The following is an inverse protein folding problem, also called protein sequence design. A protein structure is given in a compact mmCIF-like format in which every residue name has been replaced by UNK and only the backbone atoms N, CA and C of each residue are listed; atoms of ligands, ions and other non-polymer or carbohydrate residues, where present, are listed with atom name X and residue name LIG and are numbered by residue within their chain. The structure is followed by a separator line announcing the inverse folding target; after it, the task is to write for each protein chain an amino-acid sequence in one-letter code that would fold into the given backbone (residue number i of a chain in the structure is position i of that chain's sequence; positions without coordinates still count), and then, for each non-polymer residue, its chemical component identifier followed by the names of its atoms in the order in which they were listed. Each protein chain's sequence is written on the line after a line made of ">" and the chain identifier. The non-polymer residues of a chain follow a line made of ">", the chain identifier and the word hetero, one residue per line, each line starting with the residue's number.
data_IF_741832114591
#
_entry.id   IF_741832114591
#
_cell.length_a   1.000
_cell.length_b   1.000
_cell.length_c   1.000
_cell.angle_alpha   90.00
_cell.angle_beta   90.00
_cell.angle_gamma   90.00
#
_symmetry.space_group_name_H-M   'P 1'
#
loop_
_entity.id
_entity.type
_entity.pdbx_description
1 polymer ?
#
# COMPACT_ATOMS: atom_id res chain seq x y z
N UNK A 1 1.30 -12.74 -15.72
CA UNK A 1 0.76 -13.23 -15.17
C UNK A 1 0.65 -12.17 -14.47
N UNK A 2 -0.59 -12.78 -13.51
CA UNK A 2 -1.63 -11.34 -12.24
C UNK A 2 -0.28 -12.04 -10.85
N UNK A 3 0.42 -11.25 -10.37
CA UNK A 3 1.24 -10.81 -9.28
C UNK A 3 0.23 -11.17 -8.23
N UNK A 4 0.11 -12.11 -7.43
CA UNK A 4 -0.36 -12.03 -6.24
C UNK A 4 0.26 -11.95 -4.74
N UNK A 5 0.20 -10.71 -3.88
CA UNK A 5 1.30 -10.19 -3.01
C UNK A 5 1.31 -11.03 -1.87
N UNK A 6 2.38 -11.65 -1.25
CA UNK A 6 2.84 -12.05 -0.07
C UNK A 6 3.38 -11.51 0.25
N UNK A 7 2.40 -10.74 1.94
CA UNK A 7 3.30 -10.13 3.35
C UNK A 7 4.01 -11.10 3.85
N UNK A 8 4.33 -12.27 4.07
CA UNK A 8 5.31 -12.72 4.59
C UNK A 8 6.47 -13.10 4.02
N UNK A 9 6.54 -13.47 2.69
CA UNK A 9 7.69 -13.26 1.91
C UNK A 9 8.32 -11.94 1.92
N UNK A 10 7.37 -10.61 1.68
CA UNK A 10 7.61 -9.28 1.65
C UNK A 10 8.77 -9.18 3.15
N UNK A 11 8.01 -9.68 4.11
CA UNK A 11 8.53 -9.58 5.45
C UNK A 11 10.84 -10.04 5.26
N UNK A 12 10.61 -11.39 4.50
CA UNK A 12 12.29 -11.39 4.52
C UNK A 12 12.61 -10.30 3.90
N UNK A 13 11.93 -9.99 2.54
CA UNK A 13 12.87 -8.86 1.80
C UNK A 13 12.95 -7.76 2.66
N UNK A 14 11.73 -7.37 3.36
CA UNK A 14 12.15 -6.29 4.21
C UNK A 14 13.57 -6.47 5.02
N UNK A 15 13.42 -7.39 5.95
CA UNK A 15 14.49 -8.14 6.93
C UNK A 15 16.18 -7.80 6.42
N UNK A 16 16.17 -8.60 4.89
CA UNK A 16 17.41 -8.63 4.35
C UNK A 16 17.38 -7.43 3.27
N UNK A 17 17.23 -6.47 3.42
CA UNK A 17 17.14 -5.66 2.19
C UNK A 17 16.57 -4.04 2.82
N UNK A 18 15.53 -3.81 3.25
CA UNK A 18 15.39 -2.59 3.44
C UNK A 18 15.70 -1.95 5.11
N UNK A 19 15.60 -3.16 6.11
CA UNK A 19 15.73 -2.57 7.35
C UNK A 19 17.60 -1.99 7.95
N UNK A 20 18.56 -2.29 6.96
CA UNK A 20 19.64 -1.69 7.29
C UNK A 20 19.89 -0.07 7.16
N UNK A 21 18.43 0.29 6.32
CA UNK A 21 18.74 2.06 6.19
C UNK A 21 17.07 2.51 7.17
N UNK A 22 16.36 2.12 6.95
CA UNK A 22 14.69 2.17 7.49
C UNK A 22 14.38 1.43 8.86
N UNK A 23 15.30 0.77 9.41
CA UNK A 23 15.46 0.60 10.34
C UNK A 23 14.69 -1.22 10.51
N UNK A 24 15.00 -1.76 11.75
CA UNK A 24 13.99 -3.19 11.80
C UNK A 24 12.52 -3.21 12.11
N UNK A 25 12.38 -2.34 12.78
CA UNK A 25 10.58 -1.82 12.93
C UNK A 25 10.33 -0.87 11.83
N UNK A 26 10.85 -0.30 10.99
CA UNK A 26 10.50 0.40 10.06
C UNK A 26 10.52 2.07 10.72
N UNK A 27 10.77 2.16 11.89
CA UNK A 27 10.99 3.42 12.55
C UNK A 27 11.82 4.37 12.07
N UNK A 28 12.56 4.42 10.90
CA UNK A 28 13.20 5.16 10.29
C UNK A 28 15.01 5.27 10.78
N UNK A 29 15.72 6.30 10.38
CA UNK A 29 17.06 6.30 11.05
C UNK A 29 17.74 7.94 10.84
N UNK A 30 18.59 8.49 10.23
CA UNK A 30 18.94 9.55 9.97
C UNK A 30 19.49 9.80 8.79
N UNK A 31 19.41 8.31 7.68
CA UNK A 31 19.36 7.92 6.41
C UNK A 31 18.15 7.98 5.30
N UNK A 32 17.52 7.53 6.18
CA UNK A 32 15.90 6.83 5.71
C UNK A 32 15.10 7.26 6.58
N UNK A 33 13.76 7.49 6.15
CA UNK A 33 12.73 7.66 6.64
C UNK A 33 12.00 6.51 7.53
N UNK A 34 10.93 7.12 8.26
CA UNK A 34 10.26 5.81 9.13
C UNK A 34 8.99 5.44 7.80
N UNK A 35 8.69 3.72 7.82
CA UNK A 35 8.14 3.48 6.59
C UNK A 35 6.87 3.49 7.24
N UNK A 36 6.18 3.17 8.66
CA UNK A 36 5.28 2.79 9.51
C UNK A 36 5.35 3.39 10.65
N UNK A 37 4.77 3.54 11.90
CA UNK A 37 4.50 3.71 12.68
C UNK A 37 3.82 5.37 12.58
N UNK A 38 4.20 6.03 13.95
CA UNK A 38 3.20 7.83 13.96
C UNK A 38 4.45 8.40 13.03
N UNK A 39 6.08 8.22 13.22
CA UNK A 39 6.47 9.49 12.25
C UNK A 39 6.31 8.74 11.05
N UNK A 40 5.46 8.28 10.08
CA UNK A 40 5.66 7.85 8.78
C UNK A 40 4.42 8.64 8.07
N UNK A 41 4.28 8.59 6.84
CA UNK A 41 3.07 9.06 6.13
C UNK A 41 1.73 8.25 6.29
N UNK A 42 1.18 8.99 6.33
CA UNK A 42 -0.65 8.83 6.78
C UNK A 42 -1.20 8.04 5.77
N UNK A 43 -2.60 7.44 6.15
CA UNK A 43 -2.61 6.18 5.47
C UNK A 43 -3.91 7.14 4.24
N UNK A 44 -3.88 8.38 3.98
CA UNK A 44 -4.39 9.43 3.06
C UNK A 44 -3.11 9.07 1.91
N UNK A 45 -2.05 9.16 2.10
CA UNK A 45 -1.03 9.65 0.76
C UNK A 45 -1.31 8.47 -0.11
N UNK A 46 -0.88 8.72 -0.86
CA UNK A 46 -0.80 7.85 -2.46
C UNK A 46 0.30 6.36 -2.50
N UNK A 47 1.08 6.95 -1.22
CA UNK A 47 2.10 5.71 -1.15
C UNK A 47 1.84 4.61 -0.02
N UNK A 48 0.46 5.15 0.70
CA UNK A 48 -0.63 3.66 1.65
C UNK A 48 -0.89 2.82 0.20
N UNK A 49 -0.82 2.92 -0.65
CA UNK A 49 -1.53 1.74 -1.82
C UNK A 49 -0.41 0.79 -2.14
N UNK A 50 -0.64 -0.34 -2.14
CA UNK A 50 0.13 -1.17 -2.51
C UNK A 50 0.95 -1.23 -3.66
N UNK A 51 0.05 -0.96 -5.15
CA UNK A 51 0.58 -1.26 -6.24
C UNK A 51 1.30 0.18 -6.74
N UNK A 52 0.92 1.60 -5.90
CA UNK A 52 1.75 2.45 -6.22
C UNK A 52 3.59 2.78 -5.30
N UNK A 53 3.59 1.70 -4.02
CA UNK A 53 4.79 1.66 -2.71
C UNK A 53 5.38 0.61 -3.86
N UNK A 54 4.49 -0.69 -4.53
CA UNK A 54 5.67 -1.71 -5.35
C UNK A 54 6.16 -1.13 -6.49
N UNK A 55 5.34 -0.33 -7.09
CA UNK A 55 5.91 0.40 -8.42
C UNK A 55 7.36 1.70 -7.96
N UNK A 56 7.30 2.11 -7.16
CA UNK A 56 8.32 2.80 -6.47
C UNK A 56 9.50 2.51 -5.79
N UNK A 57 9.14 1.02 -5.34
CA UNK A 57 10.15 0.30 -4.47
C UNK A 57 10.70 -0.46 -5.81
N UNK A 58 10.30 -0.91 -6.85
CA UNK A 58 10.89 -1.59 -8.03
C UNK A 58 11.87 -0.26 -8.74
N UNK A 59 11.73 0.93 -8.89
CA UNK A 59 12.30 1.47 -9.56
C UNK A 59 13.58 2.35 -8.84
N UNK A 60 12.68 2.51 -7.57
CA UNK A 60 13.73 3.34 -6.51
C UNK A 60 14.80 2.46 -5.27
N UNK A 61 14.40 1.73 -5.29
CA UNK A 61 14.61 1.07 -4.63
C UNK A 61 15.70 -0.52 -4.35
N UNK A 62 16.33 -0.93 -3.26
CA UNK A 62 17.24 -0.31 -2.72
C UNK A 62 17.99 1.18 -3.14
N UNK A 63 18.08 2.16 -2.35
CA UNK A 63 18.38 3.30 -2.73
C UNK A 63 19.80 3.61 -3.54
N UNK A 64 20.47 2.53 -3.12
CA UNK A 64 22.02 2.30 -3.16
C UNK A 64 22.37 1.14 -4.15
N UNK A 65 21.13 0.03 -4.91
CA UNK A 65 21.14 -0.53 -5.96
C UNK A 65 19.90 -0.73 -6.37
N UNK A 66 19.02 0.27 -7.18
CA UNK A 66 17.77 0.21 -7.56
C UNK A 66 17.77 -0.39 -8.65
N UNK A 67 16.32 -1.27 -8.75
CA UNK A 67 16.11 -2.23 -9.79
C UNK A 67 16.76 -3.32 -9.59
N UNK A 68 17.15 -3.49 -8.62
CA UNK A 68 17.44 -5.13 -7.93
C UNK A 68 16.63 -5.82 -7.61
N UNK A 69 15.44 -5.55 -7.13
CA UNK A 69 14.18 -6.08 -6.75
C UNK A 69 13.65 -6.72 -8.25
N UNK A 70 12.67 -7.71 -8.04
CA UNK A 70 12.17 -8.89 -9.13
C UNK A 70 10.49 -7.89 -8.65
N UNK A 71 10.17 -7.60 -9.67
CA UNK A 71 8.70 -7.29 -9.64
C UNK A 71 7.84 -7.53 -8.72
N UNK A 72 7.70 -8.86 -8.30
CA UNK A 72 7.29 -10.14 -7.30
C UNK A 72 7.65 -9.32 -5.79
N UNK A 73 8.95 -9.66 -5.63
CA UNK A 73 9.74 -8.94 -4.34
C UNK A 73 9.30 -7.61 -4.20
N UNK A 74 9.21 -6.44 -5.32
CA UNK A 74 8.67 -5.38 -4.93
C UNK A 74 7.58 -5.34 -4.59
N UNK A 75 6.25 -5.92 -4.96
CA UNK A 75 4.78 -6.25 -4.71
C UNK A 75 4.63 -6.44 -3.10
N UNK A 76 5.70 -7.87 -2.96
CA UNK A 76 5.80 -8.57 -1.51
C UNK A 76 6.10 -7.58 -0.47
N UNK A 77 6.80 -6.67 -0.68
CA UNK A 77 7.54 -5.47 0.11
C UNK A 77 6.78 -4.55 0.51
N UNK A 78 6.37 -4.32 -0.41
CA UNK A 78 5.27 -3.26 -0.60
C UNK A 78 4.07 -3.87 0.41
N UNK A 79 3.23 -4.78 -0.03
CA UNK A 79 2.02 -5.71 0.75
C UNK A 79 2.56 -5.52 2.57
N UNK A 80 3.47 -6.24 2.17
CA UNK A 80 4.36 -6.22 3.81
C UNK A 80 4.01 -4.44 4.44
N UNK A 81 4.78 -3.54 3.96
CA UNK A 81 4.96 -2.57 4.32
C UNK A 81 3.35 -1.50 4.56
N UNK A 82 2.58 -1.64 4.11
CA UNK A 82 1.31 -1.23 3.32
C UNK A 82 0.35 -1.52 4.51
N UNK A 83 0.67 -3.31 5.21
CA UNK A 83 -0.24 -3.63 6.17
C UNK A 83 0.16 -3.25 7.46
N UNK A 84 1.35 -2.23 7.70
CA UNK A 84 1.53 -1.62 9.44
C UNK A 84 1.22 -0.86 9.66
N UNK A 85 0.79 -0.50 11.02
CA UNK A 85 -0.04 1.11 11.57
C UNK A 85 0.28 1.90 11.08
N UNK A 86 -0.51 3.18 10.72
CA UNK A 86 0.26 4.55 10.39
C UNK A 86 -0.45 5.31 11.04
N UNK A 87 0.15 7.08 11.06
CA UNK A 87 -1.32 8.01 11.12
C UNK A 87 -2.74 7.97 9.95
N UNK A 88 -3.63 8.13 10.70
CA UNK A 88 -5.02 8.39 10.02
C UNK A 88 -4.85 10.32 9.13
N UNK A 89 -5.68 10.15 8.05
CA UNK A 89 -6.10 11.31 7.90
C UNK A 89 -7.42 11.37 7.76
N UNK A 90 -7.80 12.81 8.51
CA UNK A 90 -9.03 13.56 8.68
C UNK A 90 -9.70 13.54 7.54
N UNK A 91 -10.65 12.98 7.01
CA UNK A 91 -11.75 13.74 5.80
C UNK A 91 -11.28 12.55 4.79
N UNK A 92 -10.71 11.49 4.93
CA UNK A 92 -9.95 10.77 3.45
C UNK A 92 -10.98 10.10 3.29
N UNK A 93 -12.21 9.86 3.86
CA UNK A 93 -13.74 9.23 3.39
C UNK A 93 -14.37 9.60 2.44
N UNK A 94 -13.92 11.19 2.10
CA UNK A 94 -13.92 11.83 0.98
C UNK A 94 -13.39 12.18 -0.41
N UNK A 95 -12.49 11.37 -0.10
CA UNK A 95 -11.57 11.13 -1.37
C UNK A 95 -12.21 10.97 -2.45
N UNK A 96 -12.04 11.08 -3.48
CA UNK A 96 -12.37 10.88 -4.72
C UNK A 96 -13.71 11.65 -5.02
N UNK A 97 -14.33 12.61 -5.06
CA UNK A 97 -15.40 13.12 -4.51
C UNK A 97 -16.20 13.19 -6.17
N UNK A 98 -15.46 13.05 -7.23
CA UNK A 98 -15.90 13.05 -8.77
C UNK A 98 -15.37 11.76 -9.94
N UNK A 99 -15.05 10.72 -8.82
CA UNK A 99 -14.77 9.55 -9.25
C UNK A 99 -14.42 8.23 -8.48
N UNK A 100 -13.94 7.14 -9.04
CA UNK A 100 -13.65 5.68 -8.96
C UNK A 100 -12.33 5.67 -7.98
N UNK A 101 -12.68 5.17 -6.32
CA UNK A 101 -11.34 5.26 -5.68
C UNK A 101 -10.68 3.94 -6.29
N UNK A 102 -9.15 4.06 -6.11
CA UNK A 102 -8.20 2.79 -6.88
C UNK A 102 -8.56 1.93 -5.82
N UNK A 103 -8.85 0.76 -6.80
CA UNK A 103 -9.36 -0.71 -6.38
C UNK A 103 -8.67 -1.08 -4.90
N UNK A 104 -7.13 -0.40 -4.79
CA UNK A 104 -6.10 -0.60 -3.66
C UNK A 104 -5.62 0.25 -2.46
N UNK A 105 -6.78 1.08 -2.76
CA UNK A 105 -7.60 2.10 -1.52
C UNK A 105 -7.20 1.19 -0.10
N UNK A 106 -6.68 1.92 1.06
CA UNK A 106 -6.65 1.05 2.51
C UNK A 106 -7.64 1.58 3.10
N UNK A 107 -8.70 2.01 3.31
CA UNK A 107 -9.94 2.47 4.21
C UNK A 107 -11.02 2.71 2.96
N UNK A 108 -12.00 2.49 3.98
CA UNK A 108 -13.57 2.62 3.04
C UNK A 108 -13.78 4.13 2.74
N UNK A 109 -14.10 4.30 1.64
CA UNK A 109 -14.68 5.54 0.89
C UNK A 109 -16.05 5.61 0.55
N UNK A 110 -16.39 7.24 0.63
CA UNK A 110 -17.60 7.29 0.48
C UNK A 110 -18.42 7.25 -1.39
N UNK A 111 -17.20 7.29 -2.28
CA UNK A 111 -17.23 7.32 -3.23
C UNK A 111 -17.51 5.83 -3.74
N UNK A 112 -16.53 5.31 -2.79
CA UNK A 112 -16.99 3.43 -3.18
C UNK A 112 -18.49 3.08 -2.96
N UNK A 113 -19.18 3.58 -1.50
CA UNK A 113 -20.56 3.13 -1.20
C UNK A 113 -21.60 3.61 -2.11
N UNK A 114 -21.33 4.95 -2.47
CA UNK A 114 -21.93 5.44 -3.82
C UNK A 114 -22.09 4.33 -4.77
N UNK A 115 -21.49 4.12 -5.35
CA UNK A 115 -20.81 3.31 -6.04
C UNK A 115 -21.92 1.43 -6.07
N UNK A 116 -21.54 0.87 -4.94
CA UNK A 116 -22.76 0.12 -4.47
C UNK A 116 -24.02 0.19 -4.23
N UNK A 117 -24.54 1.25 -3.75
CA UNK A 117 -25.86 2.05 -3.46
C UNK A 117 -26.39 1.78 -4.81
N UNK A 118 -25.93 2.20 -6.04
CA UNK A 118 -26.16 2.54 -7.42
C UNK A 118 -26.67 1.35 -8.18
N UNK A 119 -26.19 0.59 -7.90
CA UNK A 119 -25.97 -0.95 -8.67
C UNK A 119 -27.32 -1.45 -8.54
N UNK A 120 -28.00 -2.13 -9.95
CA UNK A 120 -29.29 -2.39 -9.53
C UNK A 120 -28.90 -3.90 -9.13
N UNK A 121 -30.08 -4.25 -7.80
CA UNK A 121 -29.79 -5.67 -7.40
C UNK A 121 -30.22 -6.32 -8.56
N UNK A 122 -29.74 -7.33 -9.00
CA UNK A 122 -29.54 -8.32 -10.27
C UNK A 122 -30.65 -9.53 -9.33
N UNK A 123 -31.47 -9.13 -9.62
CA UNK A 123 -33.22 -10.03 -9.24
C UNK A 123 -32.71 -11.36 -9.62
N UNK A 124 -32.13 -12.22 -8.78
CA UNK A 124 -32.44 -13.99 -8.87
C UNK A 124 -33.90 -14.33 -8.90
N UNK A 125 -34.91 -14.34 -10.31
CA UNK A 125 -35.81 -14.84 -10.50
C UNK A 125 -35.62 -16.45 -10.00
N UNK A 126 -36.66 -17.05 -8.87
CA UNK A 126 -36.87 -18.49 -8.82
C UNK A 126 -37.43 -18.57 -10.11
N UNK A 127 -37.04 -20.26 -10.30
CA UNK A 127 -37.52 -21.29 -11.48
C UNK A 127 -39.22 -21.68 -10.84
#
# INVERSE_FOLDING_TARGET
>A
AAFTADPAAGALVYAGVCAKCHGRDGQGTAVAPPLWGPGAYNIGAGMSRVRTAAAFVRDNMPFDQPGTLSDQQALDVAAYVSGRPRPDFAGKERDWPNGDPPPDVAYPTSAAQRKTTTAPAVGVRPR
#
